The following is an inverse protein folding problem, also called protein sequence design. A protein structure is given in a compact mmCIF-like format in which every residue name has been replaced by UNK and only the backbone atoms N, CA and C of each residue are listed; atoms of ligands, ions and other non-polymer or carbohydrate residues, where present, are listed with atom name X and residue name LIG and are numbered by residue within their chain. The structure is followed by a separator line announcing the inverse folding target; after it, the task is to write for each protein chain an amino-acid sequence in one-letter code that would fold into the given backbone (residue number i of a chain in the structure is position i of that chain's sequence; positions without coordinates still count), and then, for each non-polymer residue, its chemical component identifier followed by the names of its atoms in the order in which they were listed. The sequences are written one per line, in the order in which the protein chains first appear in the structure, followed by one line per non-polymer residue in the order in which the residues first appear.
data_IF_292798744235
#
_entry.id   IF_292798744235
#
_cell.length_a   1.000
_cell.length_b   1.000
_cell.length_c   1.000
_cell.angle_alpha   90.00
_cell.angle_beta   90.00
_cell.angle_gamma   90.00
#
_symmetry.space_group_name_H-M   'P 1'
#
loop_
_entity.id
_entity.type
_entity.pdbx_description
1 polymer ?
#
# COMPACT_ATOMS: atom_id res chain seq x y z
N UNK A 1 0.92 -8.04 -8.85
CA UNK A 1 1.71 -8.27 -7.48
C UNK A 1 2.89 -8.97 -7.16
N UNK A 2 2.54 -9.81 -7.13
CA UNK A 2 3.71 -11.01 -6.75
C UNK A 2 4.89 -11.02 -7.92
N UNK A 3 4.05 -10.96 -9.36
CA UNK A 3 5.50 -10.35 -10.73
C UNK A 3 6.28 -9.33 -10.56
N UNK A 4 5.38 -8.46 -9.65
CA UNK A 4 6.26 -6.81 -9.34
C UNK A 4 7.07 -6.83 -8.21
N UNK A 5 7.30 -7.83 -7.20
CA UNK A 5 8.01 -7.79 -6.11
C UNK A 5 9.18 -9.13 -6.74
N UNK A 6 8.67 -9.29 -8.06
CA UNK A 6 9.77 -10.51 -8.61
C UNK A 6 10.89 -9.72 -9.51
N UNK A 7 10.13 -8.55 -9.89
CA UNK A 7 10.97 -8.05 -10.52
C UNK A 7 12.02 -7.23 -10.29
N UNK A 8 12.60 -7.11 -8.58
CA UNK A 8 13.12 -6.62 -7.40
C UNK A 8 14.21 -7.87 -7.63
N UNK A 9 15.22 -7.11 -7.50
CA UNK A 9 16.53 -8.12 -7.09
C UNK A 9 16.21 -9.40 -5.87
N UNK A 10 17.05 -10.32 -5.50
CA UNK A 10 16.35 -11.20 -4.63
C UNK A 10 16.75 -10.93 -2.75
N UNK A 11 17.89 -9.75 -3.25
CA UNK A 11 18.36 -9.20 -2.07
C UNK A 11 17.36 -7.41 -1.18
N UNK A 12 16.75 -7.28 -2.61
CA UNK A 12 15.63 -5.95 -2.70
C UNK A 12 14.59 -6.94 -2.39
N UNK A 13 13.91 -8.06 -1.60
CA UNK A 13 12.70 -7.88 -1.78
C UNK A 13 12.36 -7.59 -0.88
N UNK A 14 11.06 -7.11 0.06
CA UNK A 14 11.00 -6.35 1.10
C UNK A 14 10.06 -7.24 2.24
N UNK A 15 11.36 -7.71 3.54
CA UNK A 15 10.52 -7.69 4.40
C UNK A 15 9.92 -7.14 5.16
N UNK A 16 9.81 -5.92 5.24
CA UNK A 16 8.86 -5.10 5.86
C UNK A 16 8.19 -4.21 4.69
N UNK A 17 6.35 -4.42 4.83
CA UNK A 17 5.66 -3.58 4.07
C UNK A 17 5.01 -2.30 4.28
N UNK A 18 5.06 -1.82 4.03
CA UNK A 18 3.98 -0.63 4.90
C UNK A 18 2.81 -0.90 3.84
N UNK A 19 1.84 -0.77 4.01
CA UNK A 19 0.44 -0.41 3.65
C UNK A 19 -0.25 0.53 3.54
N UNK A 20 -0.15 1.59 3.17
CA UNK A 20 -1.14 2.52 3.11
C UNK A 20 -2.69 2.75 3.26
N UNK A 21 -3.13 3.33 4.14
CA UNK A 21 -5.22 3.48 3.67
C UNK A 21 -5.60 2.40 3.46
N UNK A 22 -5.47 0.46 4.09
CA UNK A 22 -5.15 -0.06 3.67
C UNK A 22 -7.15 -0.90 3.19
N UNK A 23 -7.60 0.09 3.95
CA UNK A 23 -9.23 -0.93 4.50
C UNK A 23 -8.99 -2.34 5.26
N UNK A 24 -9.64 -3.33 5.40
CA UNK A 24 -9.42 -4.52 5.51
C UNK A 24 -9.13 -5.44 4.68
N UNK A 25 -8.36 -5.15 3.51
CA UNK A 25 -8.02 -5.73 2.34
C UNK A 25 -6.12 -6.04 2.84
N UNK A 26 -6.35 -7.96 2.60
CA UNK A 26 -5.13 -8.38 3.17
C UNK A 26 -4.32 -8.81 2.06
N UNK A 27 -4.48 -7.93 0.89
CA UNK A 27 -3.68 -8.84 -0.25
C UNK A 27 -2.04 -8.66 -0.51
N UNK A 28 -1.47 -7.35 0.51
CA UNK A 28 -0.20 -7.98 0.30
C UNK A 28 0.54 -9.21 1.73
N UNK A 29 -0.30 -9.25 2.27
CA UNK A 29 0.18 -10.84 3.36
C UNK A 29 0.82 -12.18 2.00
N UNK A 30 -0.34 -11.73 0.20
CA UNK A 30 0.49 -12.61 -0.42
C UNK A 30 2.13 -12.23 -0.86
N UNK A 31 2.66 -11.25 -0.86
CA UNK A 31 3.87 -10.90 -0.70
C UNK A 31 4.52 -11.70 0.20
N UNK A 32 4.42 -11.82 1.37
CA UNK A 32 5.30 -13.04 2.07
C UNK A 32 5.37 -13.98 1.86
N UNK A 33 5.11 -14.57 1.05
CA UNK A 33 5.46 -15.92 0.20
C UNK A 33 6.27 -16.00 -1.07
N UNK A 34 7.00 -14.49 -0.74
CA UNK A 34 7.66 -14.46 -1.75
C UNK A 34 9.66 -14.39 -1.26
N UNK A 35 9.55 -14.24 -0.02
CA UNK A 35 10.23 -14.36 1.03
C UNK A 35 11.25 -15.49 1.24
N UNK A 36 12.46 -15.13 1.41
CA UNK A 36 13.40 -16.78 1.52
C UNK A 36 12.42 -17.26 2.95
N UNK A 37 12.37 -18.74 2.74
CA UNK A 37 10.96 -19.65 4.45
C UNK A 37 11.95 -19.13 5.81
N UNK A 38 13.10 -18.55 5.63
CA UNK A 38 13.64 -17.94 6.77
C UNK A 38 13.42 -16.80 7.98
N UNK A 39 12.99 -16.16 6.89
CA UNK A 39 12.96 -14.59 6.74
C UNK A 39 11.68 -14.44 7.55
N UNK A 40 11.47 -13.55 8.61
CA UNK A 40 9.74 -13.19 8.85
C UNK A 40 9.06 -12.13 8.14
N UNK A 41 8.24 -11.86 7.54
CA UNK A 41 7.60 -10.84 7.01
C UNK A 41 6.62 -10.12 8.24
N UNK A 42 6.62 -8.65 7.33
CA UNK A 42 6.28 -7.90 8.30
C UNK A 42 5.38 -6.77 7.68
N UNK A 43 4.11 -6.79 7.70
CA UNK A 43 3.03 -6.19 7.23
C UNK A 43 2.58 -4.98 8.04
N UNK A 44 2.99 -3.88 8.32
CA UNK A 44 2.37 -2.64 8.67
C UNK A 44 1.49 -1.69 7.82
N UNK A 45 0.13 -1.68 8.14
CA UNK A 45 -1.37 -1.20 7.48
C UNK A 45 -1.90 0.38 8.41
N UNK A 46 -2.07 1.13 7.65
CA UNK A 46 -2.55 2.26 8.60
C UNK A 46 -3.56 2.86 8.23
N UNK A 47 -4.31 3.34 9.14
CA UNK A 47 -5.58 3.48 8.73
C UNK A 47 -6.52 4.72 9.83
N UNK A 48 -7.52 5.48 9.15
CA UNK A 48 -8.24 6.37 10.28
C UNK A 48 -9.37 5.75 10.76
N UNK A 49 -10.14 4.52 10.47
CA UNK A 49 -11.28 3.87 10.44
C UNK A 49 -10.95 2.24 11.76
N UNK A 50 -11.61 2.92 12.85
CA UNK A 50 -10.89 2.03 13.89
C UNK A 50 -11.64 0.48 13.68
N UNK A 51 -12.91 0.71 12.75
CA UNK A 51 -13.81 -0.52 12.66
C UNK A 51 -13.01 -1.32 11.59
N UNK A 52 -11.90 -1.24 10.74
CA UNK A 52 -11.65 -2.08 9.74
C UNK A 52 -10.46 -3.34 10.53
N UNK A 53 -10.17 -2.85 11.85
CA UNK A 53 -9.80 -3.98 12.72
C UNK A 53 -10.70 -5.11 12.72
N UNK A 54 -12.32 -5.30 12.48
CA UNK A 54 -12.79 -6.66 12.71
C UNK A 54 -12.68 -7.10 11.48
N UNK A 55 -12.80 -6.05 9.99
CA UNK A 55 -12.81 -6.68 8.85
C UNK A 55 -11.46 -7.96 8.91
N UNK A 56 -10.20 -6.81 9.22
CA UNK A 56 -8.92 -7.99 9.39
C UNK A 56 -9.08 -9.05 10.17
N UNK A 57 -9.74 -8.92 11.22
CA UNK A 57 -9.63 -10.01 12.33
C UNK A 57 -10.45 -11.28 11.46
N UNK A 58 -11.40 -10.80 10.60
CA UNK A 58 -12.77 -11.84 9.85
C UNK A 58 -11.25 -12.43 8.74
N UNK A 59 -10.85 -11.80 8.04
CA UNK A 59 -9.89 -12.50 6.58
C UNK A 59 -8.75 -13.25 7.23
N UNK A 60 -8.07 -12.75 8.64
CA UNK A 60 -7.68 -13.76 9.01
C UNK A 60 -7.90 -15.37 9.78
N UNK A 61 -8.92 -15.03 10.16
CA UNK A 61 -9.86 -16.17 10.36
C UNK A 61 -10.05 -17.15 9.63
N UNK A 62 -10.62 -16.89 8.46
CA UNK A 62 -11.05 -17.43 7.21
C UNK A 62 -10.06 -18.14 7.37
N UNK A 63 -8.60 -17.29 6.71
CA UNK A 63 -7.75 -18.16 6.27
C UNK A 63 -7.05 -18.80 6.80
N UNK A 64 -6.94 -18.76 8.31
CA UNK A 64 -6.60 -19.87 8.94
C UNK A 64 -7.76 -21.35 8.93
N UNK A 65 -9.30 -21.22 8.98
CA UNK A 65 -9.87 -22.05 8.44
C UNK A 65 -9.88 -22.60 7.83
N UNK A 66 -9.12 -22.21 6.64
CA UNK A 66 -9.15 -22.38 5.28
C UNK A 66 -7.73 -23.49 5.21
N UNK A 67 -6.82 -23.10 6.27
CA UNK A 67 -5.69 -23.93 6.64
C UNK A 67 -4.36 -22.99 5.66
N UNK A 68 -4.24 -21.79 5.14
CA UNK A 68 -3.70 -21.22 4.71
C UNK A 68 -2.44 -20.57 5.86
N UNK A 69 -3.13 -20.11 7.16
CA UNK A 69 -2.62 -19.70 8.12
C UNK A 69 -2.38 -20.66 9.48
N UNK A 70 -1.44 -20.78 10.36
CA UNK A 70 -1.49 -22.00 11.48
C UNK A 70 -1.11 -20.94 12.54
N UNK A 71 -1.21 -21.11 14.06
CA UNK A 71 -0.66 -20.49 15.04
C UNK A 71 -0.92 -18.83 15.05
N UNK A 72 -2.17 -18.39 14.33
CA UNK A 72 -2.77 -16.84 14.41
C UNK A 72 -2.73 -16.77 15.82
N UNK A 73 -2.43 -15.33 16.36
CA UNK A 73 -2.65 -14.58 17.41
C UNK A 73 -2.67 -13.79 17.19
N UNK A 74 -3.51 -12.39 18.27
CA UNK A 74 -4.30 -11.24 17.88
C UNK A 74 -3.59 -10.59 19.17
N UNK A 75 -3.28 -9.40 19.17
CA UNK A 75 -3.00 -8.39 20.47
C UNK A 75 -4.82 -8.23 20.80
N UNK A 76 -4.40 -6.96 21.57
CA UNK A 76 -6.10 -6.29 22.18
C UNK A 76 -6.28 -5.73 21.10
N UNK A 77 -7.64 -5.32 20.82
CA UNK A 77 -8.66 -4.32 20.35
C UNK A 77 -7.81 -2.92 20.32
N UNK A 78 -8.24 -2.17 19.82
CA UNK A 78 -8.07 -0.49 19.85
C UNK A 78 -9.30 -0.40 19.87
N UNK A 79 -9.51 0.77 21.53
CA UNK A 79 -10.30 0.93 21.86
C UNK A 79 -10.74 2.71 21.96
N UNK A 80 -9.73 3.16 21.27
CA UNK A 80 -9.42 4.26 21.29
C UNK A 80 -9.53 4.97 19.76
N UNK A 81 -9.86 5.99 19.37
CA UNK A 81 -9.44 6.62 18.40
C UNK A 81 -8.56 6.64 17.39
N UNK A 82 -7.29 6.55 17.91
CA UNK A 82 -5.62 5.76 17.57
C UNK A 82 -4.87 4.61 18.79
N UNK A 83 -4.10 3.98 17.96
CA UNK A 83 -3.54 2.65 18.59
C UNK A 83 -3.05 2.16 17.76
N UNK A 84 -2.47 0.72 18.31
CA UNK A 84 -1.98 -0.09 17.39
C UNK A 84 -2.52 -1.66 18.03
N UNK A 85 -2.66 -2.13 17.04
CA UNK A 85 -3.32 -3.71 16.89
C UNK A 85 -1.81 -4.42 16.25
N UNK A 86 -1.87 -5.73 16.57
CA UNK A 86 -0.96 -6.86 15.99
C UNK A 86 -2.05 -8.02 15.96
N UNK A 87 -0.72 -8.79 14.67
CA UNK A 87 -1.49 -10.52 14.70
C UNK A 87 -0.51 -11.10 13.88
N UNK A 88 -0.46 -11.86 14.41
CA UNK A 88 0.89 -12.65 14.11
C UNK A 88 0.67 -14.49 14.20
N UNK A 89 1.26 -15.19 12.72
CA UNK A 89 0.73 -16.45 12.73
C UNK A 89 2.07 -17.14 11.71
N UNK A 90 1.99 -18.14 11.17
CA UNK A 90 2.69 -18.79 9.92
C UNK A 90 2.22 -18.81 8.49
N UNK A 91 2.30 -18.46 7.36
CA UNK A 91 1.49 -18.53 6.27
C UNK A 91 2.66 -19.95 6.21
N UNK A 92 2.10 -21.11 5.69
CA UNK A 92 3.24 -22.11 5.25
C UNK A 92 3.90 -22.44 6.64
N UNK A 93 5.21 -22.22 6.06
CA UNK A 93 6.34 -22.19 6.81
C UNK A 93 7.12 -21.09 7.38
N UNK A 94 6.67 -19.98 6.71
CA UNK A 94 6.84 -18.71 7.34
C UNK A 94 6.27 -18.18 8.69
N UNK A 95 6.40 -17.68 9.31
CA UNK A 95 6.21 -16.37 10.17
C UNK A 95 6.08 -14.91 9.71
N UNK A 96 4.63 -14.91 9.89
CA UNK A 96 4.30 -12.97 9.47
C UNK A 96 3.85 -12.20 10.89
N UNK A 97 3.53 -11.48 10.50
CA UNK A 97 2.90 -10.37 11.73
C UNK A 97 2.45 -9.37 10.46
N UNK A 98 1.43 -8.53 11.30
CA UNK A 98 0.57 -7.58 10.82
C UNK A 98 0.41 -6.59 11.62
N UNK A 99 0.74 -5.39 11.95
CA UNK A 99 0.66 -4.16 12.83
C UNK A 99 -0.46 -3.31 11.79
N UNK A 100 -1.48 -3.24 12.86
CA UNK A 100 -2.74 -1.81 11.76
C UNK A 100 -1.97 -0.85 12.57
N UNK A 101 -2.19 0.21 12.59
CA UNK A 101 -2.22 1.69 12.93
C UNK A 101 -2.70 2.54 12.59
N UNK A 102 -3.75 2.81 14.33
CA UNK A 102 -4.74 3.77 13.56
C UNK A 102 -4.43 5.08 14.16
N UNK A 103 -4.83 6.36 13.20
CA UNK A 103 -4.51 7.65 13.39
C UNK A 103 -5.70 8.54 13.65
N UNK A 104 -5.39 9.27 14.90
CA UNK A 104 -6.63 9.79 14.66
C UNK A 104 -6.69 10.98 13.52
N UNK A 105 -8.14 11.21 12.81
CA UNK A 105 -8.19 12.22 11.68
C UNK A 105 -7.67 13.57 12.08
N UNK A 106 -6.74 14.04 11.91
CA UNK A 106 -6.30 15.45 12.10
C UNK A 106 -6.20 16.00 10.46
N UNK A 107 -6.85 17.07 10.23
CA UNK A 107 -7.64 17.55 9.16
C UNK A 107 -5.95 17.37 8.44
N UNK A 108 -5.52 17.41 7.29
CA UNK A 108 -4.46 17.28 6.41
C UNK A 108 -3.49 16.34 7.10
N UNK A 109 -3.35 15.83 8.03
CA UNK A 109 -2.24 14.67 8.58
C UNK A 109 -1.87 13.51 7.23
N UNK A 110 -0.58 14.02 6.62
CA UNK A 110 -0.35 13.00 5.92
C UNK A 110 -0.27 11.56 6.32
N UNK A 111 -0.32 11.06 4.68
CA UNK A 111 -0.76 9.43 4.48
C UNK A 111 0.35 8.56 5.15
N UNK A 112 1.70 9.12 4.65
CA UNK A 112 3.02 8.68 5.25
C UNK A 112 4.08 9.45 5.31
N UNK A 113 4.53 9.01 7.22
CA UNK A 113 5.87 10.06 7.62
C UNK A 113 7.27 9.41 6.76
N UNK A 114 8.24 10.52 7.29
CA UNK A 114 9.56 10.10 7.39
C UNK A 114 10.21 8.60 8.37
N UNK A 115 9.68 8.78 9.27
CA UNK A 115 9.34 7.69 10.25
C UNK A 115 9.30 6.16 9.54
N UNK A 116 8.23 6.29 9.19
CA UNK A 116 7.24 5.43 8.12
C UNK A 116 8.05 4.60 7.15
N UNK A 117 8.96 5.26 6.11
CA UNK A 117 9.87 5.13 5.39
C UNK A 117 10.78 4.57 5.77
N UNK A 118 11.37 5.09 6.99
CA UNK A 118 12.60 4.48 7.68
C UNK A 118 12.36 3.05 8.28
N UNK A 119 11.53 2.68 8.58
CA UNK A 119 10.85 0.68 8.58
C UNK A 119 10.68 0.44 7.64
N UNK A 120 10.33 0.69 6.34
CA UNK A 120 9.80 0.29 5.41
C UNK A 120 10.90 -0.26 3.99
N UNK A 121 10.54 -1.42 3.43
CA UNK A 121 11.80 -2.00 2.46
C UNK A 121 10.86 -2.06 1.10
N UNK A 122 9.20 -1.91 1.39
CA UNK A 122 8.28 -1.59 0.15
C UNK A 122 7.27 -0.70 1.04
N UNK A 123 6.77 0.57 0.24
CA UNK A 123 5.57 1.01 0.59
C UNK A 123 4.99 0.31 -0.78
N UNK A 124 3.22 0.13 -0.29
CA UNK A 124 2.24 -0.09 -1.33
C UNK A 124 1.14 1.04 -0.37
N UNK A 125 0.42 1.53 -1.86
CA UNK A 125 -0.85 2.08 -2.25
C UNK A 125 -1.55 2.56 -2.88
N UNK A 126 -3.01 1.85 -2.25
CA UNK A 126 -3.99 1.88 -3.09
C UNK A 126 -4.88 3.11 -2.99
N UNK A 127 -5.20 3.56 -3.41
CA UNK A 127 -6.31 5.02 -3.74
C UNK A 127 -7.43 4.42 -3.74
N UNK A 128 -8.28 4.22 -2.65
CA UNK A 128 -10.19 3.59 -3.08
C UNK A 128 -10.72 4.68 -3.16
N UNK A 129 -10.50 5.95 -3.95
CA UNK A 129 -11.01 7.20 -3.67
C UNK A 129 -11.79 7.16 -5.19
N UNK A 130 -11.15 6.13 -5.96
CA UNK A 130 -11.64 6.33 -7.34
C UNK A 130 -11.16 7.76 -8.08
N UNK A 131 -10.39 8.50 -7.52
CA UNK A 131 -10.14 9.63 -7.98
C UNK A 131 -8.48 9.87 -8.31
N UNK A 132 -7.97 10.04 -9.68
CA UNK A 132 -6.94 9.62 -9.98
C UNK A 132 -5.68 10.95 -9.54
N UNK A 133 -6.06 11.68 -8.82
CA UNK A 133 -5.41 12.42 -8.01
C UNK A 133 -5.15 12.23 -6.73
N UNK A 134 -5.51 11.04 -6.31
CA UNK A 134 -4.79 10.48 -4.66
C UNK A 134 -4.06 9.56 -5.09
N UNK A 135 -3.73 9.39 -6.03
CA UNK A 135 -2.61 8.22 -6.54
C UNK A 135 -1.16 9.11 -6.86
N UNK A 136 -1.43 10.62 -7.24
CA UNK A 136 -0.65 11.54 -7.16
C UNK A 136 -0.57 11.95 -6.41
N UNK A 137 -1.21 12.14 -5.53
CA UNK A 137 -1.44 13.01 -4.43
C UNK A 137 -0.20 12.00 -3.20
N UNK A 138 -0.26 11.06 -3.42
CA UNK A 138 0.50 9.57 -2.54
C UNK A 138 2.11 9.95 -2.92
N UNK A 139 1.92 9.97 -4.02
CA UNK A 139 3.49 9.99 -4.66
C UNK A 139 4.34 11.55 -4.27
N UNK A 140 3.71 12.54 -4.32
CA UNK A 140 3.87 14.06 -3.42
C UNK A 140 4.12 13.94 -2.09
N UNK A 141 3.16 12.97 -1.22
CA UNK A 141 3.56 12.97 0.16
C UNK A 141 4.37 12.05 0.31
N UNK A 142 4.94 10.90 0.00
CA UNK A 142 5.74 9.91 -0.06
C UNK A 142 7.39 10.76 -0.48
N UNK A 143 6.95 11.71 -1.43
CA UNK A 143 8.36 12.38 -1.87
C UNK A 143 8.59 13.63 -0.81
N UNK A 144 7.39 14.32 -0.41
CA UNK A 144 7.88 15.15 0.77
C UNK A 144 8.62 14.53 2.08
N UNK A 145 7.93 13.51 2.87
CA UNK A 145 8.15 12.39 3.54
C UNK A 145 9.69 12.01 3.25
N UNK A 146 9.95 12.03 1.99
CA UNK A 146 11.40 11.60 1.90
C UNK A 146 12.49 12.23 2.12
N UNK A 147 11.93 13.49 1.41
CA UNK A 147 13.09 14.23 1.65
C UNK A 147 13.62 14.94 3.15
N UNK A 148 12.77 14.79 4.32
CA UNK A 148 13.34 14.77 5.29
C UNK A 148 14.19 13.51 5.88
N UNK A 149 14.24 12.43 4.81
CA UNK A 149 15.55 11.60 5.22
C UNK A 149 16.74 11.73 4.21
N UNK A 150 17.96 11.44 4.82
CA UNK A 150 18.99 11.46 3.82
C UNK A 150 19.42 9.70 3.25
N UNK A 151 18.19 8.74 3.34
CA UNK A 151 19.05 7.91 3.00
C UNK A 151 17.68 7.59 1.31
N UNK A 152 17.88 6.91 0.28
CA UNK A 152 17.14 6.77 -0.39
C UNK A 152 16.05 6.03 -0.03
N UNK A 153 14.34 6.42 -0.25
CA UNK A 153 13.27 5.96 0.09
C UNK A 153 13.52 4.66 -0.57
N UNK A 154 12.42 3.68 0.49
CA UNK A 154 11.65 1.89 -0.33
C UNK A 154 11.54 2.37 -1.49
N UNK A 155 11.10 0.99 -2.40
CA UNK A 155 10.22 1.61 -3.71
C UNK A 155 9.09 1.86 -3.44
N UNK A 156 8.18 2.22 -4.32
CA UNK A 156 6.59 2.42 -4.01
C UNK A 156 5.89 1.97 -4.82
N UNK A 157 4.80 0.76 -4.89
CA UNK A 157 3.50 0.54 -5.54
C UNK A 157 2.54 0.79 -5.39
N UNK A 158 2.46 1.29 -6.80
CA UNK A 158 0.99 2.07 -6.67
C UNK A 158 -0.04 1.38 -7.14
N UNK A 159 -1.18 0.63 -6.69
CA UNK A 159 -2.12 0.07 -7.18
C UNK A 159 -3.48 0.43 -8.10
N UNK A 160 -3.95 -0.16 -9.19
CA UNK A 160 -5.08 0.18 -9.81
C UNK A 160 -5.15 1.60 -10.74
N UNK A 161 -3.71 2.19 -11.16
CA UNK A 161 -3.07 3.42 -12.02
C UNK A 161 -3.17 3.20 -12.96
N UNK A 162 -4.03 1.99 -14.03
CA UNK A 162 -4.24 1.71 -15.29
C UNK A 162 -5.79 1.55 -15.53
N UNK A 163 -6.83 1.52 -14.16
CA UNK A 163 -8.31 1.53 -14.79
C UNK A 163 -8.56 2.71 -15.11
N UNK A 164 -7.72 3.69 -14.68
CA UNK A 164 -8.27 5.25 -15.30
C UNK A 164 -8.16 5.33 -16.29
N UNK A 165 -9.33 6.49 -17.55
CA UNK A 165 -9.25 6.93 -18.54
C UNK A 165 -8.04 7.51 -19.25
N UNK A 166 -7.26 8.10 -18.23
CA UNK A 166 -6.04 8.63 -19.16
C UNK A 166 -5.01 8.46 -18.48
N UNK A 167 -4.06 8.09 -19.35
CA UNK A 167 -2.72 7.55 -19.16
C UNK A 167 -1.71 8.75 -18.07
N UNK A 168 -1.25 8.68 -17.22
CA UNK A 168 -0.39 8.85 -16.28
C UNK A 168 0.74 8.84 -16.69
N UNK A 169 1.53 9.98 -16.87
CA UNK A 169 3.33 9.53 -17.19
C UNK A 169 4.16 9.68 -16.16
N UNK A 170 4.25 8.18 -16.00
CA UNK A 170 5.48 7.65 -14.63
C UNK A 170 6.81 7.62 -14.72
N UNK A 171 7.26 8.04 -16.41
CA UNK A 171 8.64 8.33 -16.00
C UNK A 171 9.63 8.60 -15.00
N UNK A 172 8.87 10.05 -14.80
CA UNK A 172 9.80 10.85 -13.94
C UNK A 172 10.59 10.18 -12.53
N UNK A 173 8.88 8.83 -12.23
CA UNK A 173 9.51 8.39 -11.40
C UNK A 173 10.03 7.03 -11.28
N UNK A 174 11.08 6.65 -12.59
CA UNK A 174 11.84 5.47 -12.77
C UNK A 174 11.06 4.25 -12.54
N UNK A 175 9.92 3.91 -13.67
CA UNK A 175 9.39 2.47 -13.42
C UNK A 175 10.23 1.53 -13.25
N UNK A 176 10.01 0.69 -12.50
CA UNK A 176 10.86 -0.46 -12.18
C UNK A 176 9.72 -2.02 -13.17
N UNK A 177 8.71 -1.89 -12.86
CA UNK A 177 7.98 -2.73 -12.84
C UNK A 177 6.29 -2.49 -13.30
N UNK A 178 5.29 -3.26 -14.05
CA UNK A 178 4.15 -2.77 -14.71
C UNK A 178 3.29 -4.07 -14.93
N UNK A 179 2.06 -4.30 -14.22
CA UNK A 179 1.44 -5.25 -14.36
C UNK A 179 0.35 -4.33 -14.72
N UNK A 180 -0.63 -5.13 -15.75
CA UNK A 180 -2.12 -5.68 -15.60
C UNK A 180 -2.96 -6.02 -15.60
N UNK A 181 -2.25 -7.54 -15.02
CA UNK A 181 -3.30 -8.63 -14.12
C UNK A 181 -3.70 -8.09 -12.93
N UNK A 182 -5.32 -8.27 -13.48
CA UNK A 182 -6.16 -7.85 -12.14
C UNK A 182 -5.65 -8.59 -10.43
N UNK A 183 -5.79 -7.84 -9.51
CA UNK A 183 -5.09 -8.82 -8.68
C UNK A 183 -5.85 -7.94 -6.95
N UNK A 184 -5.75 -8.64 -5.99
CA UNK A 184 -6.76 -8.48 -4.69
C UNK A 184 -8.22 -9.26 -4.35
N UNK A 185 -8.87 -9.25 -3.38
CA UNK A 185 -10.25 -9.86 -3.74
C UNK A 185 -10.58 -9.04 -2.55
N UNK A 186 -11.95 -8.17 -3.11
CA UNK A 186 -12.81 -7.65 -2.15
C UNK A 186 -13.46 -8.08 -1.26
N UNK A 187 -13.29 -7.66 -0.04
CA UNK A 187 -14.58 -7.99 0.61
C UNK A 187 -15.68 -6.55 0.21
N UNK A 188 -16.38 -7.30 -0.44
CA UNK A 188 -18.15 -6.66 -0.10
C UNK A 188 -18.93 -5.69 -0.83
N UNK A 189 -20.50 -5.90 -0.71
CA UNK A 189 -21.48 -5.36 -1.47
C UNK A 189 -22.45 -4.18 -1.17
N UNK A 190 -21.68 -2.76 -1.43
CA UNK A 190 -22.54 -1.99 -0.91
C UNK A 190 -22.26 -0.76 -1.97
N UNK A 191 -23.31 0.10 -2.60
CA UNK A 191 -23.46 1.11 -2.97
C UNK A 191 -23.03 2.43 -2.72
N UNK A 192 -23.49 3.27 -3.58
CA UNK A 192 -22.17 4.50 -3.30
C UNK A 192 -22.37 5.14 -1.78
N UNK A 193 -21.49 5.43 -1.07
CA UNK A 193 -21.33 6.20 -0.04
C UNK A 193 -21.46 5.24 1.11
N UNK A 194 -21.89 3.45 1.11
CA UNK A 194 -22.33 2.51 2.41
C UNK A 194 -20.75 1.43 2.18
N UNK A 195 -20.25 0.98 2.82
CA UNK A 195 -19.48 -0.42 3.36
C UNK A 195 -20.41 -1.09 3.01
N UNK A 196 -19.96 -2.31 2.62
CA UNK A 196 -20.43 -3.59 1.48
C UNK A 196 -20.70 -4.45 2.62
N UNK A 197 -21.12 -5.95 1.87
CA UNK A 197 -20.21 -7.38 2.27
C UNK A 197 -20.03 -8.26 1.12
N UNK A 198 -18.70 -9.08 1.51
CA UNK A 198 -18.16 -9.95 0.80
C UNK A 198 -18.73 -10.95 0.40
N UNK A 199 -18.45 -11.07 -1.35
CA UNK A 199 -18.12 -12.07 -2.32
C UNK A 199 -17.02 -12.25 -2.63
N UNK A 200 -16.28 -13.50 -2.10
CA UNK A 200 -14.91 -13.39 -2.90
C UNK A 200 -14.71 -14.29 -4.40
N UNK A 201 -14.65 -13.30 -5.77
CA UNK A 201 -14.17 -14.04 -6.50
C UNK A 201 -14.18 -12.24 -7.70
N UNK A 202 -14.55 -11.12 -7.42
CA UNK A 202 -14.18 -9.83 -8.27
C UNK A 202 -13.31 -9.30 -8.04
N UNK A 203 -11.81 -9.34 -9.07
CA UNK A 203 -10.80 -8.50 -8.33
C UNK A 203 -11.17 -7.22 -8.21
N UNK A 204 -10.32 -6.29 -7.40
CA UNK A 204 -10.45 -5.46 -6.93
C UNK A 204 -9.79 -3.73 -8.20
N UNK A 205 -8.13 -4.37 -8.18
CA UNK A 205 -7.23 -3.76 -8.46
C UNK A 205 -7.30 -4.09 -10.03
N UNK A 206 -6.80 -3.16 -10.70
CA UNK A 206 -6.71 -3.30 -12.71
C UNK A 206 -5.27 -3.49 -12.87
N UNK A 207 -4.49 -3.89 -11.91
CA UNK A 207 -2.60 -3.99 -12.02
C UNK A 207 -2.18 -3.03 -11.32
N UNK A 208 -0.88 -2.80 -11.53
CA UNK A 208 -0.14 -2.05 -10.27
C UNK A 208 1.42 -1.57 -11.45
N UNK A 209 1.88 -0.70 -10.92
CA UNK A 209 3.22 -0.30 -10.84
C UNK A 209 3.87 0.13 -9.99
N UNK A 210 5.27 -0.71 -9.73
CA UNK A 210 6.21 -0.40 -9.23
C UNK A 210 7.55 0.71 -9.47
N UNK A 211 7.52 1.82 -8.81
CA UNK A 211 8.12 2.64 -8.44
C UNK A 211 9.65 2.92 -8.31
N UNK A 212 10.43 3.36 -8.75
CA UNK A 212 11.63 3.53 -8.08
C UNK A 212 12.15 4.92 -7.97
N UNK A 213 12.86 5.51 -6.97
CA UNK A 213 13.28 7.05 -6.83
C UNK A 213 14.58 7.30 -6.63
N UNK A 214 15.68 6.21 -8.23
CA UNK A 214 17.11 6.50 -7.58
C UNK A 214 17.73 7.67 -8.82
N UNK A 215 16.97 8.02 -9.16
CA UNK A 215 17.34 8.99 -10.20
C UNK A 215 17.45 10.86 -8.84
N UNK A 216 16.85 10.72 -8.13
CA UNK A 216 16.72 11.56 -6.76
C UNK A 216 16.59 13.26 -7.00
N UNK A 217 16.32 13.58 -8.50
CA UNK A 217 16.18 14.67 -8.69
C UNK A 217 15.26 15.59 -8.34
N UNK A 218 14.08 14.93 -7.77
CA UNK A 218 12.88 15.67 -6.74
C UNK A 218 13.63 16.12 -5.35
N UNK A 219 14.65 15.67 -4.78
CA UNK A 219 15.61 16.24 -3.95
C UNK A 219 16.34 17.55 -4.41
N UNK A 220 16.39 18.08 -4.96
CA UNK A 220 16.97 19.33 -5.58
C UNK A 220 16.01 20.31 -6.44
N UNK A 221 14.66 20.03 -5.81
CA UNK A 221 13.45 20.76 -6.41
C UNK A 221 13.11 21.94 -5.31
N UNK A 222 12.93 23.01 -5.09
CA UNK A 222 11.75 23.80 -4.21
C UNK A 222 10.67 23.12 -4.15
N UNK A 223 9.66 23.40 -2.42
CA UNK A 223 8.45 22.71 -2.79
C UNK A 223 7.43 23.41 -3.96
N UNK A 224 7.65 24.79 -4.42
CA UNK A 224 7.21 25.08 -5.28
C UNK A 224 7.49 24.56 -6.93
N UNK A 225 8.29 24.13 -6.59
CA UNK A 225 9.04 23.64 -8.29
C UNK A 225 8.45 22.19 -8.07
N UNK A 226 8.82 21.72 -6.77
CA UNK A 226 7.31 19.93 -7.02
C UNK A 226 5.95 20.08 -7.09
N UNK A 227 5.42 21.05 -6.47
CA UNK A 227 3.99 21.38 -6.98
C UNK A 227 3.29 21.45 -8.34
N UNK A 228 4.70 22.47 -8.85
CA UNK A 228 4.72 22.44 -10.19
C UNK A 228 5.03 21.33 -11.18
N UNK A 229 5.97 20.45 -10.99
CA UNK A 229 5.86 19.18 -11.78
C UNK A 229 4.33 18.42 -11.58
N UNK A 230 3.79 18.18 -10.29
CA UNK A 230 2.71 17.58 -9.83
C UNK A 230 1.68 17.86 -10.88
N UNK A 231 1.15 19.64 -10.61
CA UNK A 231 0.29 19.81 -11.76
C UNK A 231 0.31 19.44 -12.67
N UNK A 232 1.38 19.90 -13.22
CA UNK A 232 1.83 19.43 -14.95
C UNK A 232 1.73 18.01 -14.89
N UNK A 233 1.71 17.37 -14.32
CA UNK A 233 1.70 15.46 -14.78
C UNK A 233 -0.34 15.55 -14.27
N UNK A 234 -0.61 16.26 -13.41
CA UNK A 234 -2.14 16.61 -13.68
C UNK A 234 -2.63 16.67 -14.91
N UNK A 235 -2.73 18.44 -15.30
CA UNK A 235 -2.84 18.95 -16.57
C UNK A 235 -2.87 18.28 -17.59
N UNK A 236 -1.90 17.10 -18.02
CA UNK A 236 -1.44 16.85 -19.03
C UNK A 236 -2.52 15.07 -19.33
N UNK A 237 -3.16 14.50 -17.98
CA UNK A 237 -4.02 14.27 -18.02
C UNK A 237 -5.51 14.72 -18.75
N UNK A 238 -5.83 15.77 -19.16
CA UNK A 238 -6.82 16.51 -19.68
C UNK A 238 -6.45 16.68 -21.40
N UNK A 239 -5.49 16.66 -21.66
CA UNK A 239 -5.05 17.12 -23.03
C UNK A 239 -4.91 16.34 -23.79
N UNK A 240 -6.02 15.24 -23.79
CA UNK A 240 -6.30 14.41 -24.67
C UNK A 240 -7.12 14.50 -25.74
N UNK A 241 -6.73 14.75 -26.72
CA UNK A 241 -7.98 15.05 -27.76
C UNK A 241 -8.30 13.42 -28.59
#
# INVERSE_FOLDING_TARGET
MLELVRALPPDQRPQTILYLASGDHMAPLGLCDLLPEDLPCRLIMTEIDVDVQEGIAEVLSDLQSAGCINRLSGGPAITSRSGTRGWAGKLGSRSFSIELRISDPEPAAPLVTSEMLEEADLVISHDWSGEPLGNLQVIDEYLQAARKNSALPPPLMIEDLQAHPYETDLRPFSPIASSAENYGHRASDAGPGRHGRVELGTPIFGGAVLLSFADAWWRELSENQMESVFDFLLLNQFDID
#
